data_IF_969007511039
#
_entry.id   IF_969007511039
#
_cell.length_a   1.000
_cell.length_b   1.000
_cell.length_c   1.000
_cell.angle_alpha   90.00
_cell.angle_beta   90.00
_cell.angle_gamma   90.00
#
_symmetry.space_group_name_H-M   'P 1'
#
loop_
_entity.id
_entity.type
_entity.pdbx_description
1 polymer ?
#
# COMPACT_ATOMS: atom_id res chain seq x y z
N UNK A 1 21.31 32.67 36.37
CA UNK A 1 20.73 32.99 37.95
C UNK A 1 18.93 32.42 37.91
N UNK A 2 18.80 31.60 38.00
CA UNK A 2 18.17 31.03 39.33
C UNK A 2 17.66 29.56 39.32
N UNK A 3 18.27 28.64 39.96
CA UNK A 3 17.62 27.13 39.93
C UNK A 3 16.45 27.65 40.77
N UNK A 4 15.68 26.38 40.63
CA UNK A 4 14.46 25.72 41.74
C UNK A 4 14.22 24.12 41.79
N UNK A 5 14.70 23.89 42.79
CA UNK A 5 13.96 22.57 42.74
C UNK A 5 12.97 22.22 43.87
N UNK A 6 12.25 21.51 43.86
CA UNK A 6 11.39 20.38 44.75
C UNK A 6 11.03 19.82 44.56
N UNK A 7 11.09 18.07 44.64
CA UNK A 7 11.00 17.72 46.16
C UNK A 7 9.78 17.01 45.59
N UNK A 8 9.04 15.75 45.70
CA UNK A 8 8.91 14.51 46.58
C UNK A 8 7.38 13.99 47.00
N UNK A 9 6.73 12.79 46.77
CA UNK A 9 5.85 12.42 47.42
C UNK A 9 5.34 11.12 47.36
N UNK A 10 6.29 10.10 48.34
CA UNK A 10 5.69 8.84 48.02
C UNK A 10 5.02 8.22 49.14
N UNK A 11 4.10 8.11 48.79
CA UNK A 11 2.91 6.97 49.22
C UNK A 11 2.50 5.85 48.99
N UNK A 12 3.57 5.20 49.92
CA UNK A 12 3.23 3.89 50.42
C UNK A 12 1.96 3.56 51.33
N UNK A 13 0.99 2.38 50.38
CA UNK A 13 -0.26 2.15 51.05
C UNK A 13 -0.09 0.51 50.72
N UNK A 14 0.49 -0.13 52.40
CA UNK A 14 0.23 -1.58 52.75
C UNK A 14 -1.14 -1.75 53.04
N UNK A 15 -1.72 -2.90 52.33
CA UNK A 15 -3.24 -3.60 53.46
C UNK A 15 -3.06 -5.17 52.68
N UNK A 16 -2.83 -5.65 53.67
CA UNK A 16 -3.18 -6.76 54.53
C UNK A 16 -3.36 -7.91 54.06
N UNK A 17 -3.07 -9.13 54.33
CA UNK A 17 -3.66 -10.38 53.90
C UNK A 17 -4.85 -10.84 55.17
N UNK A 18 -5.63 -11.84 53.97
CA UNK A 18 -6.89 -12.82 55.09
C UNK A 18 -6.82 -14.02 54.30
N UNK A 19 -5.59 -14.89 55.23
CA UNK A 19 -5.77 -16.17 54.23
C UNK A 19 -7.64 -16.95 55.11
N UNK A 20 -7.93 -17.71 54.56
CA UNK A 20 -8.88 -18.41 55.14
C UNK A 20 -8.75 -19.79 54.35
N UNK A 21 -7.99 -21.14 55.40
CA UNK A 21 -7.55 -22.33 55.09
C UNK A 21 -9.16 -23.53 54.82
N UNK A 22 -9.54 -24.04 53.18
CA UNK A 22 -10.65 -25.03 53.30
C UNK A 22 -9.77 -26.35 52.91
N UNK A 23 -9.31 -27.31 53.13
CA UNK A 23 -8.99 -28.54 52.26
C UNK A 23 -10.51 -29.09 52.03
N UNK A 24 -10.15 -29.59 51.08
CA UNK A 24 -10.84 -30.45 50.33
C UNK A 24 -9.82 -31.58 48.98
N UNK A 25 -9.81 -32.42 49.19
CA UNK A 25 -9.05 -33.63 48.23
C UNK A 25 -9.76 -33.88 47.30
N UNK A 26 -9.52 -33.74 46.12
CA UNK A 26 -9.73 -34.60 44.71
C UNK A 26 -9.28 -34.24 43.75
N UNK A 27 -8.15 -34.81 43.08
CA UNK A 27 -7.77 -34.93 41.72
C UNK A 27 -7.93 -34.62 40.41
N UNK A 28 -8.06 -33.61 39.86
CA UNK A 28 -8.57 -33.70 38.55
C UNK A 28 -7.69 -32.45 37.74
N UNK A 29 -6.81 -32.66 36.73
CA UNK A 29 -6.36 -32.05 36.08
C UNK A 29 -6.93 -30.53 35.63
N UNK A 30 -7.04 -29.38 35.72
CA UNK A 30 -7.66 -28.41 34.47
C UNK A 30 -6.65 -28.90 33.30
N UNK A 31 -7.61 -28.86 32.33
CA UNK A 31 -7.14 -28.24 31.30
C UNK A 31 -7.03 -27.36 30.73
N UNK A 32 -5.84 -26.48 30.67
CA UNK A 32 -6.09 -25.35 29.80
C UNK A 32 -6.97 -25.21 28.81
N UNK A 33 -8.66 -25.06 28.46
CA UNK A 33 -9.10 -24.32 27.33
C UNK A 33 -8.77 -23.05 27.52
N UNK A 34 -7.85 -22.59 26.64
CA UNK A 34 -7.05 -21.41 26.10
C UNK A 34 -8.51 -20.95 24.81
N UNK A 35 -9.62 -20.63 25.89
CA UNK A 35 -10.98 -19.88 24.45
C UNK A 35 -9.90 -18.83 23.97
N UNK A 36 -9.29 -19.33 22.58
CA UNK A 36 -9.29 -18.40 21.48
C UNK A 36 -10.72 -17.57 21.24
N UNK A 37 -11.04 -16.73 21.43
CA UNK A 37 -12.23 -15.44 21.31
C UNK A 37 -11.98 -15.34 20.10
N UNK A 38 -12.24 -16.12 18.99
CA UNK A 38 -12.44 -15.74 17.46
C UNK A 38 -13.16 -14.60 17.97
N UNK A 39 -13.41 -13.60 17.88
CA UNK A 39 -14.30 -12.91 17.21
C UNK A 39 -14.70 -13.11 15.78
N UNK A 40 -15.75 -13.48 15.63
CA UNK A 40 -16.57 -14.13 14.65
C UNK A 40 -17.12 -12.57 14.17
N UNK A 41 -16.36 -11.61 13.91
CA UNK A 41 -17.11 -10.54 13.06
C UNK A 41 -18.45 -11.61 12.23
N UNK A 42 -19.28 -10.40 12.63
CA UNK A 42 -20.58 -10.54 12.33
C UNK A 42 -21.04 -10.36 10.65
N UNK A 43 -19.34 -10.54 9.67
CA UNK A 43 -19.63 -10.98 8.51
C UNK A 43 -21.14 -10.91 7.62
N UNK A 44 -21.49 -9.77 7.07
CA UNK A 44 -22.82 -10.56 6.37
C UNK A 44 -22.12 -10.39 4.25
N UNK A 45 -22.09 -11.58 3.94
CA UNK A 45 -21.71 -11.99 2.76
C UNK A 45 -23.12 -11.33 1.38
N UNK A 46 -23.55 -10.92 1.76
CA UNK A 46 -25.47 -10.52 1.61
C UNK A 46 -25.12 -8.98 1.41
N UNK A 47 -24.25 -8.45 2.18
CA UNK A 47 -23.87 -7.05 2.47
C UNK A 47 -23.63 -6.55 1.32
N UNK A 48 -23.99 -5.11 0.75
CA UNK A 48 -23.69 -4.21 -0.54
C UNK A 48 -21.71 -3.72 -0.41
N UNK A 49 -21.31 -4.28 -1.56
CA UNK A 49 -19.57 -3.70 -1.38
C UNK A 49 -19.45 -2.37 -1.33
N UNK A 50 -18.56 -1.75 -0.44
CA UNK A 50 -18.26 -0.44 -1.19
C UNK A 50 -17.00 -0.18 -1.93
N UNK A 51 -17.39 0.33 -3.26
CA UNK A 51 -16.67 0.48 -4.08
C UNK A 51 -15.72 2.31 -3.73
N UNK A 52 -14.38 1.61 -3.51
CA UNK A 52 -13.36 2.98 -3.17
C UNK A 52 -12.57 3.33 -4.59
N UNK A 53 -12.67 4.25 -5.28
CA UNK A 53 -11.82 4.44 -6.83
C UNK A 53 -10.95 5.34 -6.62
N UNK A 54 -10.06 5.80 -7.36
CA UNK A 54 -9.14 6.78 -7.46
C UNK A 54 -9.82 8.23 -8.32
N UNK A 55 -9.68 9.60 -7.96
CA UNK A 55 -10.04 10.25 -8.54
C UNK A 55 -9.61 10.63 -10.15
N UNK A 56 -10.42 11.21 -10.89
CA UNK A 56 -10.44 11.35 -12.18
C UNK A 56 -8.96 12.14 -12.64
N UNK A 57 -8.16 11.54 -13.42
CA UNK A 57 -6.91 12.10 -14.08
C UNK A 57 -5.66 10.95 -13.10
N UNK A 58 -6.11 10.16 -11.99
CA UNK A 58 -5.13 9.59 -11.58
C UNK A 58 -4.79 8.20 -12.56
N UNK A 59 -3.52 8.25 -12.59
CA UNK A 59 -3.00 7.35 -13.27
C UNK A 59 -3.04 5.76 -12.99
N UNK A 60 -3.06 5.40 -11.93
CA UNK A 60 -3.42 4.35 -11.58
C UNK A 60 -4.62 4.09 -11.77
N UNK A 61 -5.90 4.83 -11.69
CA UNK A 61 -7.39 4.79 -12.18
C UNK A 61 -7.22 4.35 -13.41
N UNK A 62 -6.54 5.04 -14.19
CA UNK A 62 -6.44 5.08 -15.67
C UNK A 62 -6.22 3.62 -16.19
N UNK A 63 -4.71 2.82 -15.50
CA UNK A 63 -4.73 1.43 -15.47
C UNK A 63 -5.19 0.84 -15.11
N UNK A 64 -6.11 0.50 -14.36
CA UNK A 64 -7.06 -0.03 -13.48
C UNK A 64 -8.14 -0.15 -14.08
N UNK A 65 -8.72 0.82 -14.56
CA UNK A 65 -10.14 0.59 -15.71
C UNK A 65 -10.00 -0.37 -17.32
N UNK A 66 -8.95 0.06 -17.67
CA UNK A 66 -8.16 -0.24 -18.74
C UNK A 66 -7.93 -1.74 -18.63
N UNK A 67 -7.00 -2.03 -17.65
CA UNK A 67 -6.92 -3.50 -17.77
C UNK A 67 -7.87 -4.69 -17.30
N UNK A 68 -8.94 -4.06 -16.38
CA UNK A 68 -9.86 -4.68 -15.78
C UNK A 68 -11.30 -4.56 -16.73
N UNK A 69 -10.79 -4.25 -18.13
CA UNK A 69 -11.94 -3.88 -19.07
C UNK A 69 -13.19 -3.21 -18.38
N UNK A 70 -13.26 -1.81 -17.53
CA UNK A 70 -14.22 -1.23 -16.99
C UNK A 70 -14.20 0.17 -18.19
N UNK A 71 -13.15 0.52 -18.66
CA UNK A 71 -13.25 1.32 -19.55
C UNK A 71 -13.54 0.79 -21.17
N UNK A 72 -14.56 1.28 -21.73
CA UNK A 72 -15.17 1.03 -22.95
C UNK A 72 -14.87 1.53 -24.20
N UNK A 73 -14.90 1.51 -25.07
CA UNK A 73 -14.18 2.26 -26.04
C UNK A 73 -15.53 1.99 -27.39
N UNK A 74 -15.75 3.60 -27.48
CA UNK A 74 -16.87 3.58 -28.85
C UNK A 74 -16.04 3.30 -29.74
N UNK A 75 -17.36 3.30 -31.00
CA UNK A 75 -17.26 2.95 -32.00
C UNK A 75 -15.99 4.20 -32.80
N UNK A 76 -16.02 5.55 -32.22
CA UNK A 76 -15.55 6.13 -33.03
C UNK A 76 -14.15 6.79 -32.38
N UNK A 77 -13.70 5.74 -31.26
CA UNK A 77 -12.76 5.45 -30.48
C UNK A 77 -12.53 6.19 -29.16
N UNK A 78 -14.03 6.42 -28.93
CA UNK A 78 -14.18 7.52 -27.43
C UNK A 78 -13.96 6.95 -26.51
N UNK A 79 -13.31 7.20 -25.77
CA UNK A 79 -13.16 6.10 -23.88
C UNK A 79 -13.95 6.43 -23.17
N UNK A 80 -14.44 5.74 -22.62
CA UNK A 80 -15.58 6.01 -21.45
C UNK A 80 -15.48 4.97 -20.44
N UNK A 81 -14.97 5.76 -19.22
CA UNK A 81 -14.71 5.07 -17.54
C UNK A 81 -16.19 5.24 -17.23
N UNK A 82 -16.70 3.20 -17.18
CA UNK A 82 -17.35 2.61 -16.08
C UNK A 82 -18.10 2.71 -14.85
N UNK A 83 -16.47 3.41 -14.03
CA UNK A 83 -16.98 3.36 -12.81
C UNK A 83 -18.01 3.34 -11.96
N UNK A 84 -18.73 3.10 -11.29
CA UNK A 84 -20.08 3.28 -10.80
C UNK A 84 -19.70 4.73 -9.95
N UNK A 85 -20.65 5.40 -10.08
CA UNK A 85 -21.17 6.94 -9.75
C UNK A 85 -21.22 6.91 -7.95
N UNK A 86 -21.38 5.43 -7.44
CA UNK A 86 -21.36 5.65 -6.12
C UNK A 86 -20.48 5.21 -5.48
N UNK A 87 -18.81 5.02 -6.35
CA UNK A 87 -17.84 5.01 -5.67
C UNK A 87 -17.41 6.20 -4.87
N UNK A 88 -16.78 5.57 -3.55
CA UNK A 88 -15.96 6.55 -2.81
C UNK A 88 -14.87 6.77 -3.23
N UNK A 89 -14.76 8.29 -3.71
CA UNK A 89 -13.16 8.83 -4.23
C UNK A 89 -11.93 8.85 -3.38
N UNK A 90 -11.10 8.84 -3.37
CA UNK A 90 -9.65 9.00 -3.01
C UNK A 90 -8.88 9.69 -3.45
N UNK A 91 -8.49 10.70 -2.98
CA UNK A 91 -7.73 11.50 -4.15
C UNK A 91 -6.00 10.85 -3.79
N UNK A 92 -5.94 10.21 -2.97
CA UNK A 92 -3.86 9.59 -3.10
C UNK A 92 -4.30 8.45 -2.56
N UNK A 93 -3.21 7.81 -2.82
CA UNK A 93 -3.34 6.36 -2.25
C UNK A 93 -3.24 5.78 -1.27
N UNK A 94 -2.54 6.71 -0.28
CA UNK A 94 -3.08 6.35 1.30
C UNK A 94 -4.80 6.57 1.81
N UNK A 95 -5.27 7.71 1.15
CA UNK A 95 -7.13 7.53 1.44
C UNK A 95 -7.27 6.28 0.99
N UNK A 96 -6.85 5.92 -0.30
CA UNK A 96 -7.61 4.68 -0.45
C UNK A 96 -7.45 3.07 0.66
N UNK A 97 -6.14 3.29 0.88
CA UNK A 97 -5.55 2.14 2.02
C UNK A 97 -6.82 2.50 3.66
N UNK A 98 -6.48 3.80 3.62
CA UNK A 98 -7.68 3.76 4.73
C UNK A 98 -8.72 3.77 4.85
N UNK A 99 -9.73 4.17 3.36
CA UNK A 99 -10.48 4.05 3.25
C UNK A 99 -11.37 2.07 3.61
N UNK A 100 -10.34 1.54 2.61
CA UNK A 100 -10.73 -0.15 2.42
C UNK A 100 -10.64 -0.23 3.98
N UNK A 101 -9.33 -0.36 4.66
CA UNK A 101 -8.85 -1.27 6.01
C UNK A 101 -10.02 -0.55 7.23
N UNK A 102 -10.65 0.27 7.05
CA UNK A 102 -11.72 0.71 7.61
C UNK A 102 -13.47 0.53 7.53
N UNK A 103 -13.21 -0.18 6.02
CA UNK A 103 -14.51 -0.85 5.71
C UNK A 103 -14.14 -2.41 5.82
N UNK A 104 -14.81 -3.07 6.04
CA UNK A 104 -14.99 -4.81 5.86
C UNK A 104 -15.35 -4.94 5.12
N UNK A 105 -16.43 -4.50 3.79
CA UNK A 105 -17.55 -4.48 2.96
C UNK A 105 -16.27 -3.88 1.35
N UNK A 106 -15.22 -3.11 1.79
CA UNK A 106 -14.28 -2.33 1.28
C UNK A 106 -13.40 -2.84 -0.04
N UNK A 107 -13.76 -2.43 -1.05
CA UNK A 107 -12.82 -3.01 -2.24
C UNK A 107 -12.14 -1.87 -2.71
N UNK A 108 -11.01 -1.78 -3.00
CA UNK A 108 -10.04 -0.61 -4.03
C UNK A 108 -9.04 -1.30 -4.72
N UNK A 109 -8.14 -0.18 -5.01
CA UNK A 109 -6.77 -1.27 -5.93
C UNK A 109 -5.95 0.15 -5.53
N UNK A 110 -4.66 -0.42 -5.87
CA UNK A 110 -2.99 0.92 -5.38
C UNK A 110 -2.15 -0.37 -6.74
N UNK A 111 -1.22 0.52 -6.54
CA UNK A 111 -0.19 -0.12 -7.01
C UNK A 111 0.53 -1.17 -6.11
N UNK A 112 1.26 -2.27 -6.56
CA UNK A 112 2.04 -3.43 -5.87
C UNK A 112 3.21 -2.90 -4.77
N UNK A 113 3.47 -1.52 -5.43
CA UNK A 113 4.88 -1.30 -4.22
C UNK A 113 4.25 -0.45 -3.46
N UNK A 114 2.31 -0.19 -3.28
CA UNK A 114 1.74 0.73 -2.33
C UNK A 114 1.18 -0.04 -1.53
N UNK A 115 1.15 -1.32 -1.48
CA UNK A 115 0.06 -2.42 -0.72
C UNK A 115 0.86 -2.25 0.51
N UNK A 116 0.05 -2.51 1.51
CA UNK A 116 0.49 -2.60 3.00
C UNK A 116 -0.22 -3.39 3.93
N UNK A 117 0.43 -4.18 4.85
CA UNK A 117 -0.31 -5.05 6.21
C UNK A 117 -1.63 -5.03 6.19
N UNK A 118 -2.04 -2.99 6.31
CA UNK A 118 -3.72 -2.56 6.50
C UNK A 118 -4.59 -3.61 5.56
N UNK A 119 -4.13 -3.75 4.87
CA UNK A 119 -5.46 -4.45 3.85
C UNK A 119 -4.80 -5.93 3.64
N UNK A 120 -5.78 -6.45 2.96
CA UNK A 120 -5.87 -8.10 2.06
C UNK A 120 -5.70 -7.38 0.56
N UNK A 121 -4.64 -8.44 -0.02
CA UNK A 121 -4.48 -8.40 -1.63
C UNK A 121 -5.59 -9.66 -1.68
N UNK A 122 -6.13 -9.66 -2.72
CA UNK A 122 -6.82 -10.28 -3.50
C UNK A 122 -6.26 -11.53 -4.83
N UNK A 123 -6.48 -12.44 -4.68
CA UNK A 123 -5.84 -13.13 -6.28
C UNK A 123 -6.72 -12.36 -7.62
N UNK A 124 -6.01 -12.47 -8.49
CA UNK A 124 -6.68 -12.09 -9.80
C UNK A 124 -6.71 -12.95 -10.60
N UNK A 125 -7.86 -13.57 -11.05
CA UNK A 125 -7.93 -15.17 -11.64
C UNK A 125 -7.00 -16.79 -11.09
N UNK A 126 -6.75 -16.40 -9.45
CA UNK A 126 -6.47 -17.36 -8.84
C UNK A 126 -4.90 -16.69 -8.50
N UNK A 127 -4.72 -16.22 -9.51
CA UNK A 127 -2.93 -15.57 -9.10
C UNK A 127 -2.55 -14.21 -8.31
N UNK A 128 -1.67 -14.40 -7.51
CA UNK A 128 -1.38 -13.40 -6.58
C UNK A 128 -0.52 -12.46 -7.13
N UNK A 129 -0.48 -11.18 -6.40
CA UNK A 129 0.29 -10.02 -7.36
C UNK A 129 1.39 -10.24 -6.42
N UNK A 130 2.15 -10.94 -7.06
CA UNK A 130 3.98 -10.47 -6.77
C UNK A 130 4.52 -10.14 -7.71
N UNK A 131 6.11 -9.75 -7.39
CA UNK A 131 7.09 -9.26 -8.80
C UNK A 131 6.94 -10.65 -9.41
N UNK A 132 7.95 -11.88 -8.92
CA UNK A 132 7.78 -13.26 -9.77
C UNK A 132 6.51 -13.12 -10.68
N UNK A 133 5.25 -13.25 -10.30
CA UNK A 133 4.24 -13.27 -11.00
C UNK A 133 3.80 -12.40 -12.51
N UNK A 134 4.19 -11.03 -11.79
CA UNK A 134 4.24 -10.27 -12.90
C UNK A 134 5.30 -10.27 -14.03
N UNK A 135 7.19 -10.72 -13.49
CA UNK A 135 7.74 -10.83 -14.32
C UNK A 135 7.61 -12.15 -15.34
N UNK A 136 7.15 -13.32 -14.76
CA UNK A 136 6.53 -14.52 -16.04
C UNK A 136 5.49 -14.06 -16.52
N UNK A 137 4.71 -13.45 -16.26
CA UNK A 137 3.44 -12.78 -16.75
C UNK A 137 2.27 -13.82 -16.70
N UNK A 138 2.44 -14.46 -15.42
CA UNK A 138 1.23 -15.00 -15.20
C UNK A 138 -0.12 -13.85 -14.50
N UNK A 139 0.92 -13.07 -13.79
CA UNK A 139 -0.37 -12.23 -12.96
C UNK A 139 -0.52 -11.01 -14.41
N UNK A 140 -1.85 -11.12 -14.54
CA UNK A 140 -2.11 -10.14 -15.91
C UNK A 140 -2.37 -8.81 -15.59
N UNK A 141 -2.79 -8.14 -14.23
CA UNK A 141 -3.31 -6.48 -14.06
C UNK A 141 -1.94 -5.90 -13.74
N UNK A 142 -0.79 -5.65 -14.87
CA UNK A 142 0.39 -5.09 -14.52
C UNK A 142 0.82 -4.17 -16.00
N UNK A 143 0.89 -3.44 -16.01
CA UNK A 143 1.62 -2.71 -16.56
C UNK A 143 2.89 -1.94 -16.33
N UNK A 144 4.00 -1.35 -17.21
CA UNK A 144 5.17 -0.32 -16.32
C UNK A 144 4.55 1.01 -16.19
N UNK A 145 5.62 1.61 -15.59
CA UNK A 145 5.95 3.31 -15.15
C UNK A 145 6.21 3.78 -16.46
N UNK A 146 5.86 4.48 -16.87
CA UNK A 146 6.24 5.47 -17.89
C UNK A 146 7.18 6.98 -17.28
N UNK A 147 8.12 7.27 -17.93
CA UNK A 147 8.74 9.00 -18.31
C UNK A 147 8.59 9.35 -18.72
N UNK A 148 7.58 10.72 -18.96
CA UNK A 148 7.43 11.20 -20.08
C UNK A 148 8.21 12.92 -19.70
N UNK A 149 8.86 13.19 -21.21
CA UNK A 149 9.45 14.25 -21.27
C UNK A 149 9.09 14.94 -22.45
N UNK A 150 9.84 16.78 -22.49
CA UNK A 150 9.63 17.44 -23.52
C UNK A 150 10.48 17.04 -24.53
N UNK A 151 10.66 17.66 -25.46
CA UNK A 151 11.00 17.08 -26.57
C UNK A 151 12.51 17.57 -26.17
N UNK A 152 12.85 18.90 -26.02
CA UNK A 152 13.85 19.35 -25.62
C UNK A 152 14.37 19.38 -23.62
N UNK A 153 14.60 18.27 -23.54
CA UNK A 153 14.89 17.82 -22.06
C UNK A 153 16.43 18.58 -21.81
N UNK A 154 16.56 19.08 -20.84
CA UNK A 154 17.74 19.38 -20.00
C UNK A 154 19.34 18.58 -19.87
N UNK A 155 20.20 18.85 -19.58
CA UNK A 155 21.34 17.74 -19.03
C UNK A 155 20.84 17.21 -17.99
N UNK A 156 20.30 18.31 -16.95
CA UNK A 156 19.66 17.76 -15.60
C UNK A 156 18.76 16.51 -15.47
N UNK A 157 17.89 17.14 -16.28
CA UNK A 157 16.68 16.25 -16.58
C UNK A 157 17.16 15.06 -17.21
N UNK A 158 17.72 14.77 -18.29
CA UNK A 158 18.51 13.42 -18.58
C UNK A 158 19.20 12.88 -17.95
N UNK A 159 19.90 13.28 -17.29
CA UNK A 159 20.91 12.82 -16.41
C UNK A 159 20.46 12.01 -15.20
N UNK A 160 19.33 12.77 -15.00
CA UNK A 160 18.30 12.10 -13.68
C UNK A 160 17.36 10.85 -14.16
N UNK A 161 17.30 10.80 -15.45
CA UNK A 161 16.89 9.74 -16.36
C UNK A 161 17.68 8.58 -16.29
N UNK A 162 18.87 8.70 -16.50
CA UNK A 162 20.02 7.75 -17.11
C UNK A 162 20.57 7.65 -15.32
N UNK A 163 20.51 8.34 -14.35
CA UNK A 163 20.23 7.65 -12.94
C UNK A 163 19.28 6.64 -12.97
N UNK A 164 17.91 6.68 -12.95
CA UNK A 164 16.54 6.22 -12.66
C UNK A 164 16.93 4.72 -13.14
N UNK A 165 17.49 4.89 -14.66
CA UNK A 165 17.60 3.45 -15.67
C UNK A 165 19.20 2.73 -15.38
N UNK A 166 20.22 3.57 -14.34
CA UNK A 166 21.24 2.97 -13.84
C UNK A 166 20.69 1.57 -13.18
N UNK A 167 21.51 0.32 -13.02
CA UNK A 167 21.50 -0.59 -11.58
C UNK A 167 21.29 0.17 -10.24
N UNK A 168 21.57 1.07 -9.83
CA UNK A 168 21.72 1.77 -8.90
C UNK A 168 20.29 2.52 -8.68
N UNK A 169 19.95 3.38 -9.63
CA UNK A 169 18.46 3.59 -9.91
C UNK A 169 17.39 2.34 -10.12
N UNK A 170 17.84 1.27 -10.23
CA UNK A 170 16.89 -0.22 -10.66
C UNK A 170 16.87 -0.78 -9.28
N UNK A 171 17.89 -0.75 -8.47
CA UNK A 171 18.03 -1.35 -6.80
C UNK A 171 17.07 -0.54 -6.03
N UNK A 172 17.02 0.93 -6.28
CA UNK A 172 15.88 1.43 -5.51
C UNK A 172 14.81 1.33 -5.77
N UNK A 173 14.43 0.90 -6.91
CA UNK A 173 13.08 0.70 -7.99
C UNK A 173 13.11 -0.90 -6.89
N UNK A 174 13.44 -1.90 -7.22
CA UNK A 174 13.26 -2.66 -6.50
C UNK A 174 12.57 -2.97 -5.29
N UNK A 175 13.02 -2.00 -4.29
CA UNK A 175 12.51 -1.89 -3.00
C UNK A 175 11.07 -1.95 -2.56
N UNK A 176 10.40 -1.70 -3.61
CA UNK A 176 9.04 -1.99 -3.66
C UNK A 176 7.76 -2.49 -4.82
N UNK A 177 9.33 -2.24 -5.88
CA UNK A 177 8.55 -2.20 -7.34
C UNK A 177 9.46 -3.21 -8.50
N UNK A 178 9.16 -3.42 -9.38
CA UNK A 178 9.49 -4.26 -10.75
C UNK A 178 10.75 -3.47 -11.29
N UNK A 179 11.67 -3.66 -10.86
CA UNK A 179 12.84 -3.33 -11.97
C UNK A 179 12.71 -4.27 -13.30
N UNK A 180 12.96 -2.62 -14.61
CA UNK A 180 12.65 -3.21 -15.88
C UNK A 180 14.09 -3.84 -16.53
N UNK A 181 15.18 -3.78 -16.10
CA UNK A 181 16.18 -4.31 -16.26
C UNK A 181 16.79 -4.85 -15.50
N UNK A 182 17.32 -6.45 -15.53
CA UNK A 182 18.45 -6.94 -14.21
C UNK A 182 19.82 -7.05 -14.92
N UNK A 183 20.28 -6.70 -15.88
CA UNK A 183 21.46 -6.16 -16.40
C UNK A 183 21.57 -4.68 -16.74
N UNK A 184 20.78 -3.71 -15.96
CA UNK A 184 21.02 -2.33 -15.90
C UNK A 184 22.78 -2.17 -15.75
N UNK A 185 23.21 -0.90 -16.79
CA UNK A 185 24.65 -0.81 -16.40
C UNK A 185 24.58 0.48 -15.13
N UNK A 186 26.17 0.15 -14.46
CA UNK A 186 26.41 1.54 -13.74
C UNK A 186 25.95 2.55 -14.11
N UNK A 187 25.54 4.02 -13.37
CA UNK A 187 25.47 4.67 -13.23
C UNK A 187 26.48 5.58 -13.77
N UNK A 188 26.89 6.41 -14.91
CA UNK A 188 28.34 7.09 -15.55
C UNK A 188 27.92 8.38 -15.62
N UNK A 189 27.14 9.06 -15.26
CA UNK A 189 26.25 10.22 -15.13
C UNK A 189 27.04 11.86 -15.10
N UNK A 190 27.19 12.77 -15.41
CA UNK A 190 28.17 13.35 -15.53
C UNK A 190 27.58 14.72 -13.88
N UNK A 191 26.50 14.69 -13.30
CA UNK A 191 25.83 15.12 -12.37
C UNK A 191 25.75 16.66 -12.55
N UNK A 192 25.24 17.16 -13.28
CA UNK A 192 24.99 18.71 -13.90
C UNK A 192 24.87 19.66 -12.91
N UNK A 193 25.09 20.66 -12.38
CA UNK A 193 24.17 21.32 -11.37
C UNK A 193 22.95 22.07 -12.43
N UNK A 194 21.62 22.08 -11.43
CA UNK A 194 20.73 22.72 -11.98
C UNK A 194 19.54 22.05 -11.38
N UNK A 195 18.06 22.54 -11.39
CA UNK A 195 17.00 22.34 -10.92
C UNK A 195 15.83 21.56 -12.06
N UNK A 196 15.30 20.36 -11.33
CA UNK A 196 14.25 19.60 -12.24
C UNK A 196 13.08 19.85 -11.57
N UNK A 197 11.90 19.76 -12.47
CA UNK A 197 10.44 19.74 -11.74
C UNK A 197 10.00 18.34 -12.10
N UNK A 198 10.03 17.01 -11.15
CA UNK A 198 9.41 16.29 -11.36
C UNK A 198 7.59 16.35 -10.98
N UNK A 199 6.71 15.90 -11.42
CA UNK A 199 5.38 15.56 -11.39
C UNK A 199 5.01 14.00 -11.84
N UNK A 200 4.28 13.64 -11.07
CA UNK A 200 3.65 11.97 -11.05
C UNK A 200 2.49 11.65 -10.32
N UNK A 201 2.14 10.17 -10.68
CA UNK A 201 1.20 9.48 -10.08
C UNK A 201 1.68 9.12 -8.34
N UNK A 202 0.79 10.15 -7.63
CA UNK A 202 1.24 9.14 -6.14
C UNK A 202 1.56 8.05 -6.22
N UNK A 203 1.17 6.66 -6.72
CA UNK A 203 1.69 5.06 -7.27
C UNK A 203 3.21 5.36 -7.15
N UNK A 204 4.39 6.55 -7.38
CA UNK A 204 5.62 6.40 -7.67
C UNK A 204 6.11 7.51 -6.47
N UNK A 205 4.98 7.83 -5.79
CA UNK A 205 6.11 8.55 -4.54
C UNK A 205 6.94 7.77 -3.69
N UNK A 206 6.65 6.55 -3.27
CA UNK A 206 6.99 5.38 -2.41
C UNK A 206 9.05 5.38 -3.17
N UNK A 207 9.27 5.74 -4.14
CA UNK A 207 10.82 5.47 -5.09
C UNK A 207 11.28 7.23 -5.59
N UNK A 208 10.40 8.18 -5.39
CA UNK A 208 10.84 9.15 -5.62
C UNK A 208 11.59 10.35 -4.51
#
# INVERSE_FOLDING_TARGET
MKKRNLLAGILVGVMAMTALAGCGETTQSPQSSTSTTSSSSDFKADSDITVVSRENGSGTRGAFIELMGIEEKGADGTKTDKTTNEAVIANKTDVMLTNVAGDEYGIGYVSLGSLSSSVKAVKVDGVEATAENVKNGTYKVARPFNIATKSDISDVAQDFIDYILSSEGQEIVSDGYIKINDDAQPYAGSKPAGKIVVAGSSSVSPVM
#
